data_IF_083682477984
#
_entry.id   IF_083682477984
#
_cell.length_a   1.000
_cell.length_b   1.000
_cell.length_c   1.000
_cell.angle_alpha   90.00
_cell.angle_beta   90.00
_cell.angle_gamma   90.00
#
_symmetry.space_group_name_H-M   'P 1'
#
loop_
_entity.id
_entity.type
_entity.pdbx_description
1 polymer ?
#
# COMPACT_ATOMS: atom_id res chain seq x y z
N UNK A 1 8.13 -24.81 14.48
CA UNK A 1 8.01 -23.92 13.84
C UNK A 1 6.74 -24.22 12.78
N UNK A 2 6.16 -23.46 12.57
CA UNK A 2 4.73 -23.68 11.42
C UNK A 2 5.09 -22.78 10.14
N UNK A 3 5.66 -23.60 8.99
CA UNK A 3 5.54 -22.29 7.42
C UNK A 3 4.55 -22.05 7.00
N UNK A 4 5.14 -20.12 7.27
CA UNK A 4 3.75 -18.88 7.19
C UNK A 4 3.51 -18.96 5.11
N UNK A 5 2.36 -18.83 5.04
CA UNK A 5 2.01 -18.40 3.58
C UNK A 5 3.06 -17.15 3.63
N UNK A 6 3.71 -16.98 2.32
CA UNK A 6 4.26 -16.19 1.80
C UNK A 6 3.65 -15.67 0.06
N UNK A 7 2.61 -16.48 -0.39
CA UNK A 7 1.91 -16.25 -1.91
C UNK A 7 1.78 -14.97 -1.94
N UNK A 8 2.15 -14.07 -1.40
CA UNK A 8 2.20 -12.50 -1.92
C UNK A 8 2.95 -11.61 -2.54
N UNK A 9 3.90 -11.98 -3.72
CA UNK A 9 4.84 -10.59 -4.28
C UNK A 9 4.56 -9.40 -3.69
N UNK A 10 3.09 -8.92 -4.65
CA UNK A 10 2.88 -7.79 -3.91
C UNK A 10 2.48 -7.25 -2.52
N UNK A 11 3.31 -6.10 -1.83
CA UNK A 11 2.63 -5.86 -0.75
C UNK A 11 2.64 -4.12 -0.62
N UNK A 12 1.29 -4.09 0.03
CA UNK A 12 1.76 -2.21 0.67
C UNK A 12 2.49 -2.34 0.87
N UNK A 13 3.00 -0.87 0.97
CA UNK A 13 4.36 -0.14 1.56
C UNK A 13 3.71 -0.09 2.83
N UNK A 14 2.24 -0.27 3.64
CA UNK A 14 2.33 -0.28 5.14
C UNK A 14 2.45 -1.78 5.91
N UNK A 15 2.98 -2.43 5.00
CA UNK A 15 3.03 -4.22 5.65
C UNK A 15 4.28 -4.31 5.47
N UNK A 16 5.14 -3.83 4.55
CA UNK A 16 6.54 -3.56 4.05
C UNK A 16 7.17 -3.56 4.96
N UNK A 17 6.56 -1.72 5.30
CA UNK A 17 7.64 -0.80 5.87
C UNK A 17 6.83 -0.42 7.08
N UNK A 18 5.99 0.32 7.23
CA UNK A 18 5.19 1.01 8.18
C UNK A 18 4.56 0.58 9.55
N UNK A 19 4.57 -0.86 9.22
CA UNK A 19 3.44 -1.93 10.89
C UNK A 19 5.01 -2.21 11.53
N UNK A 20 6.38 -2.41 10.47
CA UNK A 20 7.15 -3.23 11.05
C UNK A 20 7.95 -1.42 11.96
N UNK A 21 7.48 -0.50 12.25
CA UNK A 21 8.16 0.76 12.47
C UNK A 21 9.21 1.46 11.51
N UNK A 22 9.26 0.97 10.58
CA UNK A 22 10.75 1.50 9.76
C UNK A 22 9.64 3.33 8.80
N UNK A 23 10.32 3.71 9.15
CA UNK A 23 9.86 5.49 9.22
C UNK A 23 9.84 5.58 7.32
N UNK A 24 8.79 6.36 6.80
CA UNK A 24 8.96 7.16 5.92
C UNK A 24 9.63 7.89 4.68
N UNK A 25 10.96 8.09 5.52
CA UNK A 25 11.69 8.96 4.88
C UNK A 25 12.92 7.97 5.04
N UNK A 26 12.90 6.77 5.17
CA UNK A 26 14.20 5.68 5.17
C UNK A 26 14.98 5.71 4.07
N UNK A 27 15.79 5.65 3.70
CA UNK A 27 16.51 5.18 2.19
C UNK A 27 16.28 4.30 1.63
N UNK A 28 16.14 3.11 2.48
CA UNK A 28 15.58 1.64 1.93
C UNK A 28 13.69 2.06 1.18
N UNK A 29 13.36 3.12 1.18
CA UNK A 29 12.02 2.96 0.80
C UNK A 29 12.23 3.85 -0.48
N UNK A 30 12.89 4.41 -0.85
CA UNK A 30 13.90 5.21 -2.45
C UNK A 30 13.39 4.21 -3.52
N UNK A 31 12.91 4.77 -4.38
CA UNK A 31 12.52 4.05 -6.12
C UNK A 31 14.05 3.71 -6.54
N UNK A 32 15.16 3.93 -6.05
CA UNK A 32 15.96 3.14 -6.69
C UNK A 32 16.91 1.66 -5.82
N UNK A 33 15.94 1.66 -4.61
CA UNK A 33 16.03 0.50 -3.78
C UNK A 33 14.73 -0.39 -3.83
N UNK A 34 13.68 0.00 -4.20
CA UNK A 34 11.63 -0.67 -4.32
C UNK A 34 11.49 -0.34 -5.59
N UNK A 35 11.18 -1.43 -6.03
CA UNK A 35 10.62 -1.23 -7.13
C UNK A 35 8.92 -1.53 -6.57
N UNK A 36 8.19 0.12 -7.22
CA UNK A 36 6.84 -0.03 -6.82
C UNK A 36 5.93 -0.05 -8.35
N UNK A 37 5.11 -0.30 -8.19
CA UNK A 37 4.28 -0.39 -8.89
C UNK A 37 3.71 0.29 -9.61
N UNK A 38 3.32 0.97 -10.55
CA UNK A 38 2.96 1.99 -11.80
C UNK A 38 1.53 1.39 -12.04
N UNK A 39 0.85 3.06 -11.89
CA UNK A 39 -0.22 2.99 -12.12
C UNK A 39 -0.59 2.73 -13.35
N UNK A 40 -2.04 1.73 -13.84
CA UNK A 40 -2.43 1.97 -15.10
C UNK A 40 -2.46 3.51 -16.05
N UNK A 41 -1.77 3.73 -16.88
CA UNK A 41 -2.17 4.94 -17.70
C UNK A 41 -3.68 4.57 -18.16
N UNK A 42 -4.70 5.38 -17.65
CA UNK A 42 -5.83 5.47 -18.35
C UNK A 42 -5.65 6.19 -19.56
N UNK A 43 -6.31 5.47 -20.62
CA UNK A 43 -5.83 5.84 -21.78
C UNK A 43 -6.95 7.43 -21.89
N UNK A 44 -6.52 8.77 -21.72
CA UNK A 44 -6.82 9.64 -22.47
C UNK A 44 -7.97 9.49 -23.37
N UNK A 45 -9.18 8.85 -23.38
CA UNK A 45 -9.86 9.17 -24.67
C UNK A 45 -10.24 10.22 -25.30
N UNK A 46 -9.06 10.82 -26.18
CA UNK A 46 -8.85 12.43 -26.10
C UNK A 46 -8.38 12.75 -27.12
N UNK A 47 -7.76 11.92 -28.67
CA UNK A 47 -7.69 12.90 -29.64
C UNK A 47 -7.39 12.31 -30.69
N UNK A 48 -8.67 11.65 -31.30
CA UNK A 48 -8.85 11.02 -32.98
C UNK A 48 -9.98 11.58 -33.50
N UNK A 49 -11.07 12.32 -34.14
CA UNK A 49 -11.50 12.85 -34.80
C UNK A 49 -12.31 11.01 -36.02
N UNK A 50 -12.88 10.17 -35.51
CA UNK A 50 -14.07 9.38 -36.13
C UNK A 50 -15.49 9.83 -36.37
N UNK A 51 -16.28 10.16 -36.99
CA UNK A 51 -17.86 9.78 -36.96
C UNK A 51 -18.47 9.42 -36.19
N UNK A 52 -19.20 10.09 -35.32
CA UNK A 52 -20.18 9.55 -34.06
C UNK A 52 -21.43 8.82 -34.50
N UNK A 53 -21.29 7.48 -34.62
CA UNK A 53 -22.31 6.28 -34.59
C UNK A 53 -22.59 6.58 -33.05
N UNK A 54 -23.72 6.59 -32.65
CA UNK A 54 -24.45 6.95 -31.40
C UNK A 54 -24.23 5.47 -30.61
N UNK A 55 -23.51 5.26 -30.15
CA UNK A 55 -23.01 4.06 -29.56
C UNK A 55 -23.93 4.00 -27.70
N UNK A 56 -24.66 3.12 -27.53
CA UNK A 56 -25.54 3.45 -26.34
C UNK A 56 -24.63 2.98 -25.48
N UNK A 57 -24.71 3.96 -24.41
CA UNK A 57 -23.76 4.17 -23.22
C UNK A 57 -22.71 2.26 -22.71
N UNK A 58 -22.04 2.05 -22.81
CA UNK A 58 -21.22 0.74 -22.15
C UNK A 58 -22.14 0.82 -21.11
N UNK A 59 -22.29 -0.72 -20.55
CA UNK A 59 -23.47 -0.92 -19.00
C UNK A 59 -21.36 -0.56 -17.98
N UNK A 60 -22.24 -0.10 -16.72
CA UNK A 60 -21.26 0.56 -16.18
C UNK A 60 -21.07 -0.62 -15.58
N UNK A 61 -19.42 -0.91 -16.35
CA UNK A 61 -18.21 -1.52 -16.18
C UNK A 61 -17.46 -1.01 -14.59
N UNK A 62 -17.24 -1.52 -13.42
CA UNK A 62 -16.31 -1.37 -12.45
C UNK A 62 -15.31 -1.49 -12.80
N UNK A 63 -14.79 0.19 -12.31
CA UNK A 63 -13.15 0.24 -12.95
C UNK A 63 -12.40 -0.38 -11.75
N UNK A 64 -11.38 -1.86 -12.48
CA UNK A 64 -10.44 -2.48 -11.24
C UNK A 64 -9.53 -1.42 -10.81
N UNK A 65 -9.56 -1.39 -9.87
CA UNK A 65 -8.74 -1.19 -8.35
C UNK A 65 -7.55 -0.86 -9.08
N UNK A 66 -6.77 0.79 -8.83
CA UNK A 66 -5.26 0.93 -9.47
C UNK A 66 -4.24 -0.26 -9.13
N UNK A 67 -3.49 -0.72 -9.94
CA UNK A 67 -2.45 -1.64 -9.07
C UNK A 67 -1.62 -1.58 -8.02
N UNK A 68 -1.21 0.15 -8.49
CA UNK A 68 -0.16 1.10 -7.36
C UNK A 68 -0.64 1.37 -6.44
N UNK A 69 -2.06 1.52 -5.84
CA UNK A 69 -2.48 1.49 -4.69
C UNK A 69 -3.23 0.10 -4.01
N UNK A 70 -2.78 0.08 -2.62
CA UNK A 70 -3.81 -0.81 -1.84
C UNK A 70 -5.10 -0.46 -1.77
N UNK A 71 -6.00 -1.18 -2.21
CA UNK A 71 -7.85 -0.95 -2.74
C UNK A 71 -7.95 -0.60 -0.66
N UNK A 72 -7.68 -1.10 0.78
CA UNK A 72 -7.69 -1.11 1.92
C UNK A 72 -6.85 -1.69 2.68
N UNK A 73 -6.56 -0.77 3.82
CA UNK A 73 -5.68 -1.20 4.66
C UNK A 73 -6.07 -1.61 5.95
N UNK A 74 -5.81 -2.24 7.45
CA UNK A 74 -6.43 -2.09 8.49
C UNK A 74 -6.58 -0.60 9.32
N UNK A 75 -7.82 -0.06 9.19
CA UNK A 75 -8.36 0.98 9.55
C UNK A 75 -8.05 1.24 10.77
N UNK A 76 -8.27 0.39 11.97
CA UNK A 76 -8.10 1.00 12.95
C UNK A 76 -6.43 0.23 13.34
N UNK A 77 -6.02 -0.24 12.86
CA UNK A 77 -4.52 -0.57 13.04
C UNK A 77 -3.72 0.83 12.20
N UNK A 78 -3.86 0.92 11.03
CA UNK A 78 -3.34 2.03 9.90
C UNK A 78 -3.05 3.33 11.15
N UNK A 79 -4.40 3.51 11.66
CA UNK A 79 -3.97 4.85 12.71
C UNK A 79 -3.64 4.82 13.99
N UNK A 80 -3.44 3.92 14.13
CA UNK A 80 -2.43 3.13 15.45
C UNK A 80 -0.80 3.44 15.12
N UNK A 81 -0.71 2.89 14.18
CA UNK A 81 0.86 2.89 13.65
C UNK A 81 0.96 3.94 13.72
N UNK A 82 0.09 5.62 12.30
CA UNK A 82 0.33 6.61 12.20
C UNK A 82 0.43 7.52 13.59
N UNK A 83 -0.10 7.08 14.26
CA UNK A 83 -0.31 7.91 15.92
C UNK A 83 1.10 7.29 16.42
N UNK A 84 1.43 6.24 16.76
CA UNK A 84 2.82 5.76 17.14
C UNK A 84 4.25 6.80 16.06
N UNK A 85 4.06 6.14 15.05
CA UNK A 85 4.78 7.02 14.10
C UNK A 85 5.20 8.14 13.62
N UNK A 86 4.37 9.24 14.15
CA UNK A 86 4.41 10.33 14.05
C UNK A 86 4.51 11.75 16.07
N UNK A 87 3.79 10.94 16.54
CA UNK A 87 3.84 11.47 17.81
C UNK A 87 4.33 10.38 19.08
N UNK A 88 4.38 9.01 18.95
CA UNK A 88 5.11 7.79 19.71
C UNK A 88 3.62 7.61 20.60
N UNK A 89 3.78 6.86 21.51
CA UNK A 89 3.21 5.96 22.40
C UNK A 89 3.77 5.18 22.52
N UNK A 90 3.59 4.13 23.63
CA UNK A 90 4.01 2.83 24.07
C UNK A 90 5.29 2.81 24.85
N UNK A 91 5.13 4.25 25.49
CA UNK A 91 6.73 4.30 25.66
C UNK A 91 8.08 4.82 24.60
N UNK A 92 7.68 5.49 23.64
CA UNK A 92 8.05 5.83 22.57
C UNK A 92 7.79 6.81 22.37
N UNK A 93 8.86 7.83 21.94
CA UNK A 93 8.71 8.98 21.38
C UNK A 93 8.08 9.32 20.01
N UNK A 94 7.83 8.22 19.60
CA UNK A 94 8.00 8.56 17.52
C UNK A 94 9.47 8.91 17.12
N UNK A 95 8.64 9.18 15.64
CA UNK A 95 9.69 9.55 15.05
C UNK A 95 9.89 11.25 14.36
N UNK A 96 8.63 11.68 15.44
CA UNK A 96 8.49 13.10 15.17
C UNK A 96 8.40 13.63 13.76
N UNK A 97 7.75 12.70 12.70
CA UNK A 97 7.10 13.17 11.22
C UNK A 97 6.36 13.10 10.83
N UNK A 98 5.60 13.84 9.93
CA UNK A 98 4.54 13.49 9.54
C UNK A 98 3.94 12.10 8.88
N UNK A 99 3.40 11.26 9.05
CA UNK A 99 3.04 10.07 8.27
C UNK A 99 1.95 10.63 7.77
N UNK A 100 2.06 9.54 5.92
CA UNK A 100 1.18 9.99 4.92
C UNK A 100 0.92 8.79 4.83
N UNK A 101 -0.81 8.90 4.30
CA UNK A 101 -1.48 7.47 4.13
C UNK A 101 -1.48 7.04 2.62
N UNK A 102 -1.26 7.98 1.74
CA UNK A 102 -0.71 8.42 0.84
C UNK A 102 1.01 6.55 0.58
N UNK A 103 1.61 7.21 1.02
CA UNK A 103 2.78 6.39 0.96
C UNK A 103 2.57 5.24 1.41
N UNK A 104 2.10 4.66 2.46
CA UNK A 104 1.47 3.59 3.11
C UNK A 104 0.73 2.79 2.52
N UNK A 105 -0.54 3.45 1.06
CA UNK A 105 -1.01 2.73 0.43
C UNK A 105 -0.09 2.04 -1.32
N UNK A 106 0.71 2.94 -1.38
CA UNK A 106 1.86 2.30 -2.16
C UNK A 106 2.11 0.96 -2.62
N UNK A 107 2.14 0.26 -3.09
CA UNK A 107 1.80 -1.34 -3.31
C UNK A 107 3.39 -1.17 -4.13
N UNK A 108 4.34 -2.29 -3.91
CA UNK A 108 5.28 -2.76 -4.57
C UNK A 108 5.68 -4.09 -4.43
N UNK A 109 6.87 -4.48 -4.95
CA UNK A 109 7.10 -6.19 -5.03
C UNK A 109 8.17 -6.18 -3.43
N UNK A 110 7.47 -6.96 -3.17
CA UNK A 110 8.18 -7.27 -1.48
C UNK A 110 9.51 -7.40 -1.20
N UNK A 111 10.19 -6.28 -0.49
CA UNK A 111 11.49 -6.40 -0.10
C UNK A 111 12.40 -7.65 0.43
N UNK A 112 10.81 -7.83 1.70
CA UNK A 112 11.73 -9.16 2.68
C UNK A 112 10.47 -9.91 3.03
N UNK A 113 10.81 -10.84 3.74
CA UNK A 113 9.61 -11.65 4.14
C UNK A 113 9.16 -11.09 5.65
N UNK A 114 9.91 -11.20 6.18
CA UNK A 114 9.77 -10.04 7.06
C UNK A 114 8.32 -9.47 7.52
N UNK A 115 7.54 -8.82 6.68
CA UNK A 115 6.25 -8.37 6.04
C UNK A 115 5.42 -9.49 6.24
N UNK A 116 5.58 -10.39 5.54
CA UNK A 116 4.51 -11.67 6.27
C UNK A 116 4.12 -12.48 7.63
N UNK A 117 5.48 -12.11 7.97
CA UNK A 117 5.32 -12.19 9.70
C UNK A 117 5.12 -11.18 10.39
N UNK A 118 5.19 -9.87 9.63
CA UNK A 118 3.80 -8.71 10.29
C UNK A 118 2.26 -9.01 10.03
N UNK A 119 2.04 -9.38 9.14
CA UNK A 119 0.59 -10.12 8.85
C UNK A 119 -0.06 -10.95 9.86
N UNK A 120 1.07 -11.73 9.74
CA UNK A 120 0.84 -13.25 10.42
C UNK A 120 0.30 -12.78 11.98
N UNK A 121 1.72 -12.06 12.65
CA UNK A 121 1.69 -11.47 14.02
C UNK A 121 0.44 -10.67 14.39
N UNK A 122 -0.30 -9.94 13.06
CA UNK A 122 -1.26 -8.88 13.33
C UNK A 122 -2.33 -9.90 13.67
N UNK A 123 -2.70 -10.80 12.82
CA UNK A 123 -3.81 -12.14 12.62
C UNK A 123 -3.77 -12.90 14.13
N UNK A 124 -2.82 -12.82 14.53
CA UNK A 124 -2.12 -13.74 16.10
C UNK A 124 -2.91 -12.86 16.88
N UNK A 125 -2.47 -11.63 16.53
CA UNK A 125 -3.33 -10.77 17.92
C UNK A 125 -4.58 -10.81 18.18
N UNK A 126 -5.41 -10.63 17.20
CA UNK A 126 -6.39 -10.52 17.00
C UNK A 126 -7.44 -12.04 17.06
N UNK A 127 -7.05 -12.97 17.66
CA UNK A 127 -7.96 -14.09 17.99
C UNK A 127 -8.18 -14.23 19.61
#
# INVERSE_FOLDING_TARGET
FTEMPTDHFVESSFWNFDALFQPQQHPARDQHDTFFLLGGHREEEGRGRHPRTPLTPPPFVPVPPDPAEAPQLPPGYTAKVKKIHSQGGYGSRGYKCEWRLEEARRNLLRTHTTSASARLLYSLARQ
#
